data_IF_126167450897
#
_entry.id   IF_126167450897
#
_cell.length_a   1.000
_cell.length_b   1.000
_cell.length_c   1.000
_cell.angle_alpha   90.00
_cell.angle_beta   90.00
_cell.angle_gamma   90.00
#
_symmetry.space_group_name_H-M   'P 1'
#
loop_
_entity.id
_entity.type
_entity.pdbx_description
1 polymer ?
#
# COMPACT_ATOMS: atom_id res chain seq x y z
N UNK A 1 -3.40 -6.48 -17.32
CA UNK A 1 -3.32 -5.54 -16.29
C UNK A 1 -2.76 -5.77 -15.12
N UNK A 2 -2.10 -5.01 -14.57
CA UNK A 2 -1.23 -5.30 -13.10
C UNK A 2 -2.57 -4.79 -12.12
N UNK A 3 -2.95 -5.49 -11.03
CA UNK A 3 -3.57 -5.35 -10.08
C UNK A 3 -2.85 -5.07 -8.75
N UNK A 4 -3.24 -3.83 -8.38
CA UNK A 4 -3.12 -3.23 -6.72
C UNK A 4 -3.47 -4.05 -5.73
N UNK A 5 -3.38 -4.44 -5.01
CA UNK A 5 -3.87 -4.77 -3.63
C UNK A 5 -3.48 -4.31 -1.98
N UNK A 6 -4.48 -4.22 -1.77
CA UNK A 6 -4.06 -3.14 -0.82
C UNK A 6 -4.49 -3.77 0.44
N UNK A 7 -3.71 -4.61 1.76
CA UNK A 7 -3.87 -4.92 3.19
C UNK A 7 -3.77 -4.34 3.90
N UNK A 8 -4.48 -4.57 5.03
CA UNK A 8 -4.16 -4.10 6.25
C UNK A 8 -4.25 -4.93 7.53
N UNK A 9 -3.90 -4.51 8.33
CA UNK A 9 -3.77 -5.80 9.63
C UNK A 9 -4.27 -5.66 10.92
N UNK A 10 -4.90 -5.83 11.19
CA UNK A 10 -5.76 -5.35 13.07
C UNK A 10 -4.82 -5.55 13.78
N UNK A 11 -5.73 -5.43 15.31
CA UNK A 11 -5.14 -5.38 16.02
C UNK A 11 -5.25 -6.91 16.74
N UNK A 12 -5.68 -8.04 15.96
CA UNK A 12 -6.24 -9.68 15.86
C UNK A 12 -4.88 -9.94 15.42
N UNK A 13 -3.68 -9.36 14.52
CA UNK A 13 -2.80 -10.15 13.82
C UNK A 13 -3.55 -10.44 12.39
N UNK A 14 -4.79 -9.75 12.29
CA UNK A 14 -5.03 -11.06 10.91
C UNK A 14 -5.19 -9.97 9.96
N UNK A 15 -4.97 -10.40 8.79
CA UNK A 15 -4.84 -9.52 7.15
C UNK A 15 -6.46 -9.57 6.64
N UNK A 16 -6.67 -8.10 6.34
CA UNK A 16 -7.96 -8.19 5.51
C UNK A 16 -7.71 -7.52 4.56
N UNK A 17 -8.33 -6.88 3.32
CA UNK A 17 -8.48 -6.27 2.08
C UNK A 17 -8.76 -4.98 2.46
N UNK A 18 -8.62 -3.79 2.19
CA UNK A 18 -8.69 -2.47 2.28
C UNK A 18 -9.13 -2.06 1.17
N UNK A 19 -8.44 -2.25 -0.34
CA UNK A 19 -8.45 -1.95 -1.47
C UNK A 19 -8.19 -2.74 -2.90
N UNK A 20 -8.71 -2.58 -3.83
CA UNK A 20 -8.28 -3.71 -4.92
C UNK A 20 -8.61 -2.97 -5.93
N UNK A 21 -7.28 -2.03 -6.72
CA UNK A 21 -7.58 -1.63 -8.09
C UNK A 21 -6.31 -1.83 -9.45
N UNK A 22 -7.28 -2.30 -10.35
CA UNK A 22 -6.57 -2.33 -11.58
C UNK A 22 -6.13 -1.34 -12.53
N UNK A 23 -4.74 -1.71 -12.46
CA UNK A 23 -3.94 -0.24 -12.75
C UNK A 23 -4.07 -0.34 -14.42
N UNK A 24 -3.86 0.66 -15.28
CA UNK A 24 -3.73 0.48 -16.19
C UNK A 24 -2.07 0.29 -16.79
N UNK A 25 -1.26 -0.18 -16.36
CA UNK A 25 0.11 0.08 -16.31
C UNK A 25 0.58 0.45 -14.91
N UNK A 26 2.61 -0.64 -14.72
CA UNK A 26 2.66 -0.57 -13.52
C UNK A 26 3.84 0.74 -13.78
N UNK A 27 3.13 2.08 -13.73
CA UNK A 27 4.07 3.37 -13.59
C UNK A 27 3.09 4.27 -12.36
N UNK A 28 4.15 4.96 -12.03
CA UNK A 28 4.32 5.86 -10.88
C UNK A 28 2.75 6.65 -11.13
N UNK A 29 2.36 6.94 -11.95
CA UNK A 29 1.18 7.71 -12.36
C UNK A 29 0.26 7.58 -11.68
N UNK A 30 0.70 6.08 -12.04
CA UNK A 30 -1.09 5.08 -12.37
C UNK A 30 -1.04 4.83 -10.29
N UNK A 31 0.02 4.19 -9.92
CA UNK A 31 0.05 4.43 -8.14
C UNK A 31 -0.55 5.29 -7.88
N UNK A 32 -0.51 6.60 -8.14
CA UNK A 32 -0.41 7.90 -7.23
C UNK A 32 -1.89 7.94 -7.62
N UNK A 33 -2.36 8.41 -8.66
CA UNK A 33 -3.80 8.00 -9.30
C UNK A 33 -4.49 6.95 -8.03
N UNK A 34 -3.89 5.87 -8.08
CA UNK A 34 -4.74 4.81 -7.59
C UNK A 34 -4.97 5.34 -5.45
N UNK A 35 -3.41 5.43 -5.07
CA UNK A 35 -3.21 5.92 -3.79
C UNK A 35 -4.12 7.34 -3.48
N UNK A 36 -4.20 8.00 -4.00
CA UNK A 36 -5.07 9.53 -4.02
C UNK A 36 -6.55 8.87 -3.87
N UNK A 37 -7.18 8.40 -4.89
CA UNK A 37 -8.32 7.59 -4.31
C UNK A 37 -8.79 7.16 -3.21
N UNK A 38 -7.61 5.63 -2.87
CA UNK A 38 -7.77 5.33 -1.61
C UNK A 38 -7.10 6.62 -0.26
N UNK A 39 -6.78 7.78 -0.28
CA UNK A 39 -6.37 8.40 1.07
C UNK A 39 -8.22 8.66 0.79
N UNK A 40 -8.51 9.61 0.07
CA UNK A 40 -10.34 10.19 0.04
C UNK A 40 -11.23 8.89 0.49
N UNK A 41 -10.94 7.76 -0.50
CA UNK A 41 -11.75 6.84 0.11
C UNK A 41 -11.79 6.51 2.23
N UNK A 42 -10.92 6.45 2.75
CA UNK A 42 -10.29 6.69 4.10
C UNK A 42 -10.20 8.16 4.69
N UNK A 43 -10.85 9.13 4.17
CA UNK A 43 -11.32 10.25 4.84
C UNK A 43 -10.12 11.43 5.13
N UNK A 44 -9.14 10.92 4.29
CA UNK A 44 -7.37 11.81 4.35
C UNK A 44 -6.54 11.01 5.59
N UNK A 45 -7.54 9.96 6.10
CA UNK A 45 -6.85 9.09 7.55
C UNK A 45 -5.46 8.63 6.56
N UNK A 46 -4.02 9.28 6.98
CA UNK A 46 -3.27 8.38 6.67
C UNK A 46 -2.29 7.33 7.43
N UNK A 47 -2.57 6.17 7.01
CA UNK A 47 -1.71 4.83 7.64
C UNK A 47 -0.58 5.54 8.47
N UNK A 48 -0.14 4.76 9.69
CA UNK A 48 0.98 4.70 10.51
C UNK A 48 2.16 4.05 10.15
N UNK A 49 1.94 3.37 9.36
CA UNK A 49 3.21 2.60 8.78
C UNK A 49 2.47 1.76 7.24
N UNK A 50 3.25 2.07 6.71
CA UNK A 50 2.92 1.19 4.40
C UNK A 50 4.34 0.50 4.35
N UNK A 51 3.73 -0.89 4.14
CA UNK A 51 4.74 -1.97 3.90
C UNK A 51 4.38 -2.30 2.27
N UNK A 52 5.26 -2.03 1.38
CA UNK A 52 5.14 -2.62 0.04
C UNK A 52 6.57 -3.46 -0.71
N UNK A 53 6.38 -4.15 -1.72
CA UNK A 53 7.42 -4.77 -2.25
C UNK A 53 8.49 -4.49 -2.84
N UNK A 54 8.65 -3.63 -1.73
CA UNK A 54 10.29 -2.25 -2.60
C UNK A 54 9.62 -2.61 -4.31
N UNK A 55 8.76 -2.03 -4.97
CA UNK A 55 8.90 -1.56 -6.01
C UNK A 55 8.82 0.32 -6.01
N UNK A 56 10.79 0.34 -6.48
CA UNK A 56 10.76 1.88 -6.46
C UNK A 56 9.49 2.94 -7.13
N UNK A 57 8.84 2.56 -7.99
CA UNK A 57 7.83 3.62 -8.48
C UNK A 57 6.99 3.50 -7.52
N UNK A 58 6.54 2.14 -6.83
CA UNK A 58 5.35 2.58 -5.60
C UNK A 58 5.81 3.31 -4.52
N UNK A 59 7.18 3.42 -3.87
CA UNK A 59 7.93 4.05 -2.70
C UNK A 59 7.83 5.32 -3.19
N UNK A 60 8.12 5.92 -4.32
CA UNK A 60 8.39 7.10 -4.40
C UNK A 60 6.98 7.82 -4.58
N UNK A 61 6.01 7.31 -4.90
CA UNK A 61 4.65 8.03 -4.71
C UNK A 61 3.59 7.73 -3.43
N UNK A 62 4.21 6.54 -2.39
CA UNK A 62 3.58 6.84 -1.09
C UNK A 62 4.45 7.81 -0.28
N UNK A 63 5.58 8.31 -0.84
CA UNK A 63 6.07 9.62 0.02
C UNK A 63 5.81 11.05 -0.80
N UNK A 64 4.86 10.58 -1.79
CA UNK A 64 4.10 11.66 -1.96
C UNK A 64 2.72 12.08 -1.21
N UNK A 65 2.05 11.21 -1.62
CA UNK A 65 0.84 11.08 -1.44
C UNK A 65 0.27 10.65 0.40
N UNK A 66 1.70 10.01 1.10
CA UNK A 66 1.58 9.70 2.44
C UNK A 66 2.71 10.54 3.17
N UNK A 67 3.06 11.78 2.97
CA UNK A 67 4.14 12.26 3.65
C UNK A 67 4.55 11.67 5.22
N UNK A 68 3.64 11.47 5.82
CA UNK A 68 3.54 11.46 7.58
C UNK A 68 3.77 9.61 7.08
N UNK A 69 3.79 9.09 6.72
CA UNK A 69 3.86 7.15 6.84
C UNK A 69 5.59 7.07 6.47
N UNK A 70 6.20 6.60 7.31
CA UNK A 70 7.28 5.98 6.63
C UNK A 70 7.17 4.82 5.86
N UNK A 71 7.27 4.76 4.73
CA UNK A 71 7.17 3.55 3.49
C UNK A 71 8.61 2.63 3.77
N UNK A 72 8.13 1.38 4.40
CA UNK A 72 9.00 0.41 4.58
C UNK A 72 9.09 -1.05 3.24
N UNK A 73 10.08 -1.20 3.09
CA UNK A 73 10.35 -2.18 2.22
C UNK A 73 10.13 -3.56 2.77
N UNK A 74 9.49 -4.63 1.86
CA UNK A 74 9.13 -6.14 2.53
C UNK A 74 10.78 -6.57 2.27
N UNK A 75 11.86 -6.02 2.98
CA UNK A 75 12.91 -7.64 3.34
C UNK A 75 12.98 -7.63 4.40
N UNK A 76 12.77 -6.78 5.55
CA UNK A 76 12.66 -6.79 6.86
C UNK A 76 11.58 -7.28 7.30
N UNK A 77 10.43 -7.20 7.05
CA UNK A 77 9.42 -7.85 7.54
C UNK A 77 8.98 -8.99 7.60
N UNK A 78 9.33 -9.70 8.50
CA UNK A 78 9.07 -11.11 8.63
C UNK A 78 7.65 -11.07 9.05
N UNK A 79 6.33 -10.75 7.53
CA UNK A 79 5.44 -11.23 7.70
C UNK A 79 5.35 -12.90 8.29
N UNK A 80 4.59 -12.82 9.69
CA UNK A 80 4.31 -14.08 9.79
C UNK A 80 3.24 -15.04 8.88
N UNK A 81 4.13 -16.11 8.38
CA UNK A 81 4.19 -16.42 6.79
C UNK A 81 2.47 -17.31 6.84
N UNK A 82 1.73 -16.87 5.88
CA UNK A 82 0.56 -16.79 5.66
C UNK A 82 0.60 -18.85 5.47
N UNK A 83 0.67 -19.25 6.40
CA UNK A 83 1.03 -20.46 6.35
C UNK A 83 0.22 -21.42 7.51
N UNK A 84 -1.67 -21.14 7.46
CA UNK A 84 -2.65 -22.40 8.50
C UNK A 84 -3.03 -21.38 8.95
#
# INVERSE_FOLDING_TARGET
MPLLHVVRMNSCNRLFTVAMCFLLAKKEANYMWALEQLLLAMDNHSPSVIVTNHEQAVINVIKKVYPNAPGYSCKDCECPSLDE
#
